data_IF_010427523541
#
_entry.id   IF_010427523541
#
_cell.length_a   1.000
_cell.length_b   1.000
_cell.length_c   1.000
_cell.angle_alpha   90.00
_cell.angle_beta   90.00
_cell.angle_gamma   90.00
#
_symmetry.space_group_name_H-M   'P 1'
#
loop_
_entity.id
_entity.type
_entity.pdbx_description
1 polymer ?
#
# COMPACT_ATOMS: atom_id res chain seq x y z
N UNK A 1 -1.77 17.09 60.91
CA UNK A 1 -0.37 17.74 60.82
C UNK A 1 -0.73 18.78 60.39
N UNK A 2 -0.64 20.13 60.97
CA UNK A 2 -0.82 21.61 60.63
C UNK A 2 0.09 22.01 60.07
N UNK A 3 0.55 22.61 58.83
CA UNK A 3 1.45 23.45 58.59
C UNK A 3 1.25 24.96 58.00
N UNK A 4 1.42 25.95 58.79
CA UNK A 4 0.80 27.51 58.72
C UNK A 4 2.17 27.99 58.01
N UNK A 5 2.58 28.57 56.90
CA UNK A 5 3.43 29.22 56.58
C UNK A 5 2.79 30.85 56.39
N UNK A 6 3.19 31.73 56.96
CA UNK A 6 3.18 33.07 56.48
C UNK A 6 3.78 33.62 55.67
N UNK A 7 3.13 34.04 54.60
CA UNK A 7 3.95 34.82 53.56
C UNK A 7 3.63 36.42 54.22
N UNK A 8 4.73 37.35 54.00
CA UNK A 8 4.88 38.40 54.34
C UNK A 8 5.06 39.28 52.98
N UNK A 9 4.25 40.47 52.69
CA UNK A 9 4.30 40.94 51.67
C UNK A 9 5.15 41.87 51.46
N UNK A 10 5.96 41.93 49.95
CA UNK A 10 6.80 43.16 50.09
C UNK A 10 6.69 43.62 48.02
N UNK A 11 6.22 44.47 48.12
CA UNK A 11 5.03 44.79 46.60
C UNK A 11 6.49 45.31 45.79
N UNK A 12 6.48 44.67 44.45
CA UNK A 12 7.55 44.95 43.69
C UNK A 12 6.62 44.35 42.32
N UNK A 13 6.51 45.49 42.05
CA UNK A 13 4.99 45.56 40.52
C UNK A 13 5.70 45.14 39.27
N UNK A 14 6.79 44.64 38.81
CA UNK A 14 6.95 44.21 37.49
C UNK A 14 5.77 44.10 36.59
N UNK A 15 5.25 44.63 35.74
CA UNK A 15 4.52 44.37 34.16
C UNK A 15 4.90 43.17 33.77
N UNK A 16 3.86 42.00 34.07
CA UNK A 16 4.19 40.82 33.18
C UNK A 16 3.55 41.22 31.97
N UNK A 17 4.16 41.22 31.22
CA UNK A 17 3.35 41.11 30.02
C UNK A 17 3.07 39.42 29.77
N UNK A 18 1.76 39.71 29.22
CA UNK A 18 0.95 38.50 28.65
C UNK A 18 1.21 37.94 27.43
N UNK A 19 1.66 36.68 27.38
CA UNK A 19 2.46 36.06 26.33
C UNK A 19 0.78 36.24 25.23
N UNK A 20 1.29 36.54 24.18
CA UNK A 20 0.51 36.70 23.37
C UNK A 20 0.44 35.42 22.83
N UNK A 21 -0.66 34.47 23.21
CA UNK A 21 -1.27 33.06 22.51
C UNK A 21 -1.29 33.48 21.53
N UNK A 22 -0.28 33.29 19.97
CA UNK A 22 -1.04 33.27 18.60
C UNK A 22 -1.59 31.94 18.68
N UNK A 23 -2.85 31.92 18.34
CA UNK A 23 -3.73 31.19 18.07
C UNK A 23 -3.51 30.56 16.55
N UNK A 24 -3.08 29.23 16.45
CA UNK A 24 -2.97 28.65 15.63
C UNK A 24 -4.02 28.42 14.96
N UNK A 25 -4.41 28.59 13.66
CA UNK A 25 -5.86 29.22 12.98
C UNK A 25 -6.13 27.73 12.21
N UNK A 26 -7.03 26.91 12.89
CA UNK A 26 -7.23 25.54 12.36
C UNK A 26 -7.25 25.61 11.15
N UNK A 27 -6.84 24.52 10.64
CA UNK A 27 -6.23 24.10 9.23
C UNK A 27 -7.30 23.84 8.71
N UNK A 28 -8.05 24.06 7.62
CA UNK A 28 -9.61 23.34 7.31
C UNK A 28 -9.30 21.84 6.78
N UNK A 29 -10.31 21.66 7.09
CA UNK A 29 -10.44 19.99 6.73
C UNK A 29 -9.79 19.66 5.27
N UNK A 30 -10.28 20.21 4.01
CA UNK A 30 -9.79 20.41 2.89
C UNK A 30 -8.58 20.56 2.72
N UNK A 31 -7.80 21.49 3.39
CA UNK A 31 -6.57 21.47 3.23
C UNK A 31 -5.84 20.74 3.78
N UNK A 32 -5.84 19.82 5.53
CA UNK A 32 -5.65 19.06 5.60
C UNK A 32 -5.39 17.32 4.44
N UNK A 33 -6.83 17.18 4.07
CA UNK A 33 -7.26 16.47 3.14
C UNK A 33 -5.62 17.13 1.91
N UNK A 34 -5.67 18.40 1.12
CA UNK A 34 -4.72 18.29 0.09
C UNK A 34 -3.62 17.64 0.52
N UNK A 35 -2.69 18.28 2.19
CA UNK A 35 -1.61 17.83 2.12
C UNK A 35 -1.46 16.91 2.15
N UNK A 36 -2.26 15.77 3.19
CA UNK A 36 -2.42 14.59 3.19
C UNK A 36 -2.23 13.57 1.84
N UNK A 37 -3.15 14.34 0.99
CA UNK A 37 -3.01 13.34 -0.32
C UNK A 37 -1.40 14.11 -0.90
N UNK A 38 -1.13 15.10 -0.92
CA UNK A 38 -0.14 15.40 -2.09
C UNK A 38 1.35 14.88 -0.77
N UNK A 39 1.43 14.76 0.37
CA UNK A 39 2.64 14.03 0.66
C UNK A 39 2.07 12.72 0.52
N UNK A 40 0.67 11.77 0.82
CA UNK A 40 0.91 10.46 0.12
C UNK A 40 1.55 10.36 -1.44
N UNK A 41 1.14 11.43 -2.22
CA UNK A 41 1.85 11.22 -3.46
C UNK A 41 2.94 11.41 -3.67
N UNK A 42 3.44 12.40 -2.90
CA UNK A 42 5.14 13.15 -3.28
C UNK A 42 5.88 11.42 -2.18
N UNK A 43 5.46 10.93 -1.12
CA UNK A 43 5.75 9.30 -0.90
C UNK A 43 5.66 8.62 -1.61
N UNK A 44 4.64 8.45 -2.49
CA UNK A 44 4.34 7.39 -3.59
C UNK A 44 5.04 7.15 -5.17
N UNK A 45 5.75 8.87 -5.06
CA UNK A 45 6.57 9.55 -6.12
C UNK A 45 8.05 8.33 -5.20
N UNK A 46 8.59 8.72 -4.41
CA UNK A 46 9.97 8.76 -3.90
C UNK A 46 10.12 6.99 -3.37
N UNK A 47 8.62 6.31 -3.34
CA UNK A 47 8.90 5.10 -3.05
C UNK A 47 8.93 4.49 -5.07
N UNK A 48 8.37 4.66 -5.88
CA UNK A 48 8.32 4.82 -6.97
C UNK A 48 9.96 4.49 -7.63
N UNK A 49 11.04 5.88 -7.18
CA UNK A 49 11.95 6.39 -7.99
C UNK A 49 13.14 5.67 -6.97
N UNK A 50 12.65 4.76 -5.93
CA UNK A 50 13.38 4.23 -5.50
C UNK A 50 13.54 2.55 -5.71
N UNK A 51 12.43 2.25 -6.44
CA UNK A 51 12.08 1.19 -7.04
C UNK A 51 12.09 1.08 -8.65
N UNK A 52 12.41 2.21 -8.89
CA UNK A 52 13.22 2.96 -10.45
C UNK A 52 14.83 2.63 -10.58
N UNK A 53 15.44 3.27 -9.59
CA UNK A 53 16.69 2.83 -9.17
C UNK A 53 17.72 1.43 -8.48
N UNK A 54 16.95 1.00 -8.33
CA UNK A 54 17.01 -0.44 -8.03
C UNK A 54 17.06 -1.39 -9.17
N UNK A 55 16.10 -0.70 -10.18
CA UNK A 55 16.50 -1.80 -11.82
C UNK A 55 17.83 -1.48 -12.46
N UNK A 56 18.05 0.36 -12.16
CA UNK A 56 19.11 0.77 -13.02
C UNK A 56 20.31 -0.38 -13.00
N UNK A 57 20.88 -1.23 -13.21
CA UNK A 57 21.58 -2.53 -13.55
C UNK A 57 21.70 -1.92 -15.00
N UNK A 58 21.32 -1.37 -15.42
CA UNK A 58 21.14 -1.19 -16.56
C UNK A 58 22.56 -0.51 -17.21
N UNK A 59 22.99 0.81 -16.43
CA UNK A 59 24.03 1.84 -16.53
C UNK A 59 25.49 1.56 -16.70
N UNK A 60 25.58 -0.30 -16.94
CA UNK A 60 26.67 -0.98 -17.30
C UNK A 60 27.21 -1.04 -19.13
N UNK A 61 26.28 -0.27 -20.02
CA UNK A 61 26.10 0.14 -21.39
C UNK A 61 26.03 1.09 -22.30
N UNK A 62 26.60 2.04 -21.50
CA UNK A 62 26.93 3.33 -22.68
C UNK A 62 26.27 3.26 -24.11
N UNK A 63 25.39 3.01 -24.32
CA UNK A 63 24.56 3.41 -25.44
C UNK A 63 23.45 4.40 -25.73
N UNK A 64 23.68 5.48 -26.63
CA UNK A 64 22.57 6.51 -26.77
C UNK A 64 21.51 5.78 -27.30
N UNK A 65 20.44 5.62 -26.35
CA UNK A 65 19.09 5.04 -26.05
C UNK A 65 17.86 6.02 -25.93
N UNK A 66 16.65 6.18 -26.42
CA UNK A 66 15.78 6.62 -26.53
C UNK A 66 15.50 7.22 -24.93
N UNK A 67 15.89 7.95 -23.63
CA UNK A 67 16.00 7.29 -22.31
C UNK A 67 14.72 8.07 -21.75
N UNK A 68 14.80 9.04 -22.01
CA UNK A 68 13.55 9.63 -21.52
C UNK A 68 12.35 8.98 -21.99
N UNK A 69 12.01 8.80 -23.62
CA UNK A 69 11.21 8.38 -23.74
C UNK A 69 10.70 6.91 -22.95
N UNK A 70 11.56 6.26 -22.67
CA UNK A 70 11.68 4.48 -21.69
C UNK A 70 10.85 5.35 -20.44
N UNK A 71 11.49 6.12 -20.34
CA UNK A 71 11.56 6.98 -18.73
C UNK A 71 10.12 7.59 -18.09
N UNK A 72 9.81 7.94 -19.47
CA UNK A 72 8.09 8.66 -19.56
C UNK A 72 6.88 7.33 -19.13
N UNK A 73 7.71 6.34 -20.32
CA UNK A 73 6.94 5.07 -20.51
C UNK A 73 6.36 4.02 -18.78
N UNK A 74 7.59 4.40 -18.71
CA UNK A 74 7.70 3.67 -17.28
C UNK A 74 7.20 4.50 -16.12
N UNK A 75 7.20 5.55 -16.13
CA UNK A 75 6.81 6.55 -14.87
C UNK A 75 5.27 6.30 -14.93
N UNK A 76 4.30 6.26 -16.49
CA UNK A 76 3.41 6.28 -16.64
C UNK A 76 2.59 4.76 -16.01
N UNK A 77 3.37 3.54 -16.35
CA UNK A 77 3.15 2.29 -15.80
C UNK A 77 2.98 2.42 -14.56
N UNK A 78 3.58 2.64 -13.59
CA UNK A 78 3.78 2.79 -12.62
C UNK A 78 3.31 3.53 -11.40
N UNK A 79 2.57 5.15 -12.39
CA UNK A 79 1.33 5.76 -11.74
C UNK A 79 0.34 5.16 -11.83
N UNK A 80 -0.25 4.28 -13.20
CA UNK A 80 -1.56 3.37 -13.06
C UNK A 80 -1.19 1.95 -12.11
N UNK A 81 -0.09 1.33 -11.81
CA UNK A 81 -0.13 0.58 -11.33
C UNK A 81 -0.49 0.67 -9.50
N UNK A 82 -0.39 1.97 -9.61
CA UNK A 82 -0.41 2.23 -7.86
C UNK A 82 -2.06 2.29 -7.71
N UNK A 83 -2.30 2.82 -8.64
CA UNK A 83 -3.85 3.73 -9.00
C UNK A 83 -4.79 2.16 -8.92
N UNK A 84 -4.24 1.29 -9.88
CA UNK A 84 -5.24 0.39 -10.16
C UNK A 84 -5.18 -0.58 -8.35
N UNK A 85 -3.75 -0.65 -7.64
CA UNK A 85 -3.58 -1.95 -6.65
C UNK A 85 -4.90 -0.64 -5.71
N UNK A 86 -4.49 0.58 -5.43
CA UNK A 86 -5.62 1.21 -4.46
C UNK A 86 -6.92 0.77 -4.56
N UNK A 87 -7.41 0.57 -5.93
CA UNK A 87 -8.67 0.06 -6.44
C UNK A 87 -8.56 -1.36 -5.93
N UNK A 88 -7.99 -2.28 -6.10
CA UNK A 88 -7.78 -3.53 -5.70
C UNK A 88 -8.03 -3.90 -3.97
N UNK A 89 -6.93 -2.65 -3.37
CA UNK A 89 -7.75 -2.41 -1.66
C UNK A 89 -9.02 -2.63 -1.64
N UNK A 90 -9.45 -1.66 -2.13
CA UNK A 90 -11.14 -0.86 -1.86
C UNK A 90 -11.83 -2.70 -2.17
N UNK A 91 -11.42 -2.59 -3.54
CA UNK A 91 -12.53 -4.31 -4.09
C UNK A 91 -12.02 -5.49 -3.01
N UNK A 92 -11.11 -5.44 -2.15
CA UNK A 92 -10.88 -6.56 -0.78
C UNK A 92 -11.81 -5.95 0.04
N UNK A 93 -11.82 -4.91 0.27
CA UNK A 93 -12.21 -4.29 1.83
C UNK A 93 -13.82 -4.37 1.32
N UNK A 94 -14.68 -4.31 0.25
CA UNK A 94 -15.95 -4.93 -0.27
C UNK A 94 -16.10 -5.90 0.06
N UNK A 95 -15.03 -7.33 -0.38
CA UNK A 95 -15.42 -8.65 -0.32
C UNK A 95 -15.38 -9.03 0.46
N UNK A 96 -14.43 -9.02 1.89
CA UNK A 96 -14.86 -8.92 3.20
C UNK A 96 -15.82 -8.38 4.13
N UNK A 97 -16.21 -7.30 3.89
CA UNK A 97 -17.51 -6.97 4.40
C UNK A 97 -18.60 -7.29 4.08
N UNK A 98 -18.83 -7.64 2.35
CA UNK A 98 -20.07 -8.31 1.86
C UNK A 98 -19.94 -10.13 2.13
N UNK A 99 -18.70 -10.34 2.69
CA UNK A 99 -18.83 -11.66 2.56
C UNK A 99 -18.79 -12.68 1.03
N UNK A 100 -18.25 -11.74 0.17
CA UNK A 100 -18.17 -12.70 -1.49
C UNK A 100 -17.82 -13.54 -1.18
N UNK A 101 -17.12 -14.41 -2.26
CA UNK A 101 -16.58 -15.20 -2.02
C UNK A 101 -16.01 -15.09 -4.35
N UNK A 102 -14.62 -14.82 -4.17
CA UNK A 102 -13.91 -14.42 -5.57
C UNK A 102 -13.13 -15.50 -5.55
N UNK A 103 -12.72 -16.17 -6.93
CA UNK A 103 -11.70 -17.05 -7.56
C UNK A 103 -11.47 -16.23 -8.64
N UNK A 104 -9.84 -15.93 -8.57
CA UNK A 104 -9.07 -15.43 -10.17
C UNK A 104 -8.22 -16.51 -10.59
N UNK A 105 -8.30 -16.97 -11.26
CA UNK A 105 -7.68 -18.14 -12.05
C UNK A 105 -6.81 -17.83 -13.83
N UNK A 106 -5.32 -18.00 -13.54
CA UNK A 106 -4.65 -17.49 -14.29
C UNK A 106 -3.80 -18.65 -15.06
N UNK A 107 -4.12 -18.72 -16.29
CA UNK A 107 -3.96 -19.12 -17.34
C UNK A 107 -2.61 -18.84 -18.23
N UNK A 108 -2.33 -19.95 -18.89
CA UNK A 108 -1.48 -19.13 -20.00
C UNK A 108 -0.29 -20.17 -20.53
N UNK A 109 0.77 -20.28 -21.44
CA UNK A 109 1.98 -20.75 -21.84
C UNK A 109 2.93 -20.49 -20.47
N UNK A 110 4.04 -21.44 -20.86
CA UNK A 110 5.31 -21.23 -19.97
C UNK A 110 6.01 -19.92 -19.99
N UNK A 111 6.53 -18.85 -19.64
CA UNK A 111 6.83 -17.73 -19.58
C UNK A 111 6.16 -16.41 -19.97
N UNK A 112 5.13 -16.35 -19.89
CA UNK A 112 4.08 -15.63 -20.31
C UNK A 112 3.69 -14.38 -19.37
N UNK A 113 4.40 -14.83 -18.47
CA UNK A 113 4.71 -13.47 -17.28
C UNK A 113 3.44 -13.64 -16.00
N UNK A 114 2.85 -14.67 -15.87
CA UNK A 114 1.35 -15.16 -14.75
C UNK A 114 2.18 -14.57 -13.52
N UNK A 115 3.22 -15.42 -13.18
CA UNK A 115 3.82 -14.83 -11.66
C UNK A 115 3.85 -13.04 -11.27
N UNK A 116 4.45 -12.69 -13.17
CA UNK A 116 5.04 -11.07 -12.53
C UNK A 116 3.29 -10.23 -12.19
N UNK A 117 2.24 -10.70 -13.20
CA UNK A 117 0.87 -10.35 -12.61
C UNK A 117 0.42 -10.99 -11.30
N UNK A 118 0.76 -11.73 -11.20
CA UNK A 118 0.09 -12.09 -9.78
C UNK A 118 0.71 -11.15 -8.75
N UNK A 119 2.15 -11.25 -8.37
CA UNK A 119 3.08 -10.60 -7.70
C UNK A 119 1.87 -9.01 -7.71
N UNK A 120 2.26 -8.05 -8.75
CA UNK A 120 1.49 -7.07 -8.85
C UNK A 120 0.25 -6.92 -7.84
N UNK A 121 -0.44 -7.61 -8.49
CA UNK A 121 -1.75 -7.84 -7.59
C UNK A 121 -2.25 -8.18 -6.51
N UNK A 122 -1.24 -8.89 -6.06
CA UNK A 122 -0.92 -9.22 -4.70
C UNK A 122 0.08 -8.60 -3.32
N UNK A 123 0.82 -7.63 -4.43
CA UNK A 123 1.57 -6.84 -3.26
C UNK A 123 1.27 -5.97 -2.75
N UNK A 124 -0.12 -5.36 -2.92
CA UNK A 124 -0.62 -4.13 -1.68
C UNK A 124 -2.22 -5.49 -0.84
N UNK A 125 -2.64 -6.00 -0.87
CA UNK A 125 -3.25 -6.97 -0.54
C UNK A 125 -3.33 -7.19 0.76
N UNK A 126 -4.27 -7.56 1.62
CA UNK A 126 -4.05 -8.25 2.93
C UNK A 126 -4.06 -9.68 2.61
N UNK A 127 -2.82 -10.68 3.34
CA UNK A 127 -2.48 -11.78 2.76
C UNK A 127 -3.87 -13.25 3.56
N UNK A 128 -4.51 -12.42 4.65
CA UNK A 128 -5.82 -13.13 5.00
C UNK A 128 -7.16 -13.08 4.40
N UNK A 129 -7.00 -12.23 3.48
CA UNK A 129 -8.27 -11.72 2.68
C UNK A 129 -8.13 -12.76 1.38
N UNK A 130 -6.79 -12.24 0.99
CA UNK A 130 -6.47 -12.52 -0.34
C UNK A 130 -5.30 -13.83 -0.12
N UNK A 131 -5.41 -14.79 -0.96
CA UNK A 131 -4.45 -16.13 -0.94
C UNK A 131 -3.96 -16.36 -2.59
N UNK A 132 -3.00 -16.61 -2.81
CA UNK A 132 -1.76 -17.04 -3.75
C UNK A 132 -1.82 -18.90 -3.22
N UNK A 133 -2.40 -19.52 -4.73
CA UNK A 133 -2.29 -21.11 -4.83
C UNK A 133 -1.46 -21.37 -5.69
N UNK A 134 -0.40 -22.26 -5.84
CA UNK A 134 0.38 -22.66 -6.30
C UNK A 134 0.59 -23.81 -6.03
N UNK A 135 -0.31 -25.01 -6.77
CA UNK A 135 -0.36 -26.20 -6.91
C UNK A 135 0.65 -27.29 -7.55
N UNK A 136 1.56 -27.89 -6.93
CA UNK A 136 2.95 -28.63 -7.85
C UNK A 136 1.94 -29.58 -8.74
N UNK A 137 2.58 -30.55 -9.48
CA UNK A 137 2.05 -31.40 -10.16
C UNK A 137 1.49 -32.65 -9.42
N UNK A 138 0.58 -33.16 -9.87
CA UNK A 138 -0.08 -33.98 -8.97
C UNK A 138 0.09 -35.39 -8.61
N UNK A 139 0.04 -35.47 -7.14
CA UNK A 139 1.17 -37.08 -6.73
C UNK A 139 -0.03 -38.16 -6.83
N UNK A 140 1.11 -39.59 -7.12
CA UNK A 140 0.34 -40.50 -7.32
C UNK A 140 -0.96 -41.19 -6.64
N UNK A 141 -1.51 -40.38 -5.27
CA UNK A 141 -2.51 -40.39 -5.00
C UNK A 141 -3.74 -39.99 -5.58
N UNK A 142 -3.37 -38.34 -5.52
CA UNK A 142 -4.23 -37.31 -6.65
C UNK A 142 -4.63 -37.49 -7.97
N UNK A 143 -3.37 -38.05 -8.74
CA UNK A 143 -3.65 -39.12 -10.36
C UNK A 143 -5.07 -39.59 -9.83
N UNK A 144 -5.49 -40.54 -8.69
CA UNK A 144 -6.35 -41.87 -9.12
C UNK A 144 -7.56 -41.02 -7.87
N UNK A 145 -7.88 -39.74 -7.60
CA UNK A 145 -8.57 -38.92 -7.11
C UNK A 145 -9.53 -38.18 -8.43
N UNK A 146 -10.72 -38.21 -7.96
CA UNK A 146 -11.47 -37.34 -8.93
C UNK A 146 -10.63 -35.81 -8.78
N UNK A 147 -10.44 -35.63 -10.49
CA UNK A 147 -9.42 -34.05 -11.22
C UNK A 147 -10.37 -33.27 -10.45
N UNK A 148 -10.54 -32.73 -10.09
CA UNK A 148 -11.54 -31.97 -9.02
C UNK A 148 -11.35 -31.56 -7.71
N UNK A 149 -11.25 -32.79 -6.95
CA UNK A 149 -10.88 -32.95 -5.60
C UNK A 149 -9.42 -32.08 -4.99
N UNK A 150 -9.03 -31.82 -5.88
CA UNK A 150 -7.24 -31.62 -5.01
C UNK A 150 -7.88 -29.92 -5.36
N UNK A 151 -8.30 -29.69 -5.73
CA UNK A 151 -8.73 -27.65 -5.75
C UNK A 151 -9.99 -27.21 -4.79
N UNK A 152 -10.93 -28.21 -4.81
CA UNK A 152 -12.01 -27.67 -3.68
C UNK A 152 -11.05 -27.13 -2.85
N UNK A 153 -10.39 -27.44 -1.82
CA UNK A 153 -9.95 -27.25 -0.54
C UNK A 153 -9.56 -25.66 -0.72
N UNK A 154 -9.25 -25.53 -1.69
CA UNK A 154 -8.56 -24.12 -2.14
C UNK A 154 -9.75 -23.16 -2.13
N UNK A 155 -10.53 -23.46 -2.40
CA UNK A 155 -11.67 -22.28 -2.81
C UNK A 155 -12.03 -21.33 -1.57
N UNK A 156 -12.08 -20.29 -2.22
CA UNK A 156 -12.18 -19.22 -1.20
C UNK A 156 -13.84 -19.51 -0.18
N UNK A 157 -13.65 -18.95 0.76
CA UNK A 157 -14.71 -18.82 1.71
C UNK A 157 -15.53 -17.44 2.20
N UNK A 158 -16.61 -16.91 2.57
CA UNK A 158 -17.07 -15.95 2.04
C UNK A 158 -16.30 -14.85 3.16
N UNK A 159 -15.90 -13.87 2.07
CA UNK A 159 -15.31 -12.83 2.32
C UNK A 159 -13.68 -12.97 1.96
N UNK A 160 -13.11 -14.01 1.07
CA UNK A 160 -11.99 -13.93 0.52
C UNK A 160 -12.10 -14.15 -1.01
N UNK A 161 -10.44 -13.77 -1.18
CA UNK A 161 -10.41 -14.06 -2.89
C UNK A 161 -8.88 -14.71 -3.21
#
# INVERSE_FOLDING_TARGET
MRWSRKRHETGLSYPIAQPTILRAQPVSEDEIKRRLHSDLLDGYDEELEMELEDRNIDQLAGLPTDGDVYRQARQRYFRELFRLQGELVKLQDWVATTRRKVVIVFEGRDAAGKGGVIKRITQRLNPRVCRVVALPAPNDREKTQWYFQRYVPHLPAGGEI
#
